data_IF_782513345148
#
_entry.id   IF_782513345148
#
_cell.length_a   1.000
_cell.length_b   1.000
_cell.length_c   1.000
_cell.angle_alpha   90.00
_cell.angle_beta   90.00
_cell.angle_gamma   90.00
#
_symmetry.space_group_name_H-M   'P 1'
#
loop_
_entity.id
_entity.type
_entity.pdbx_description
1 polymer ?
#
# COMPACT_ATOMS: atom_id res chain seq x y z
N UNK A 1 -4.53 9.38 6.32
CA UNK A 1 -5.08 9.55 4.92
C UNK A 1 -5.60 10.45 4.08
N UNK A 2 -4.48 11.24 2.96
CA UNK A 2 -5.11 11.72 1.93
C UNK A 2 -4.43 11.76 0.63
N UNK A 3 -5.20 12.20 -0.27
CA UNK A 3 -4.57 11.81 -1.77
C UNK A 3 -5.49 12.10 -3.04
N UNK A 4 -5.48 12.67 -4.01
CA UNK A 4 -6.06 12.98 -4.98
C UNK A 4 -6.87 12.16 -5.87
N UNK A 5 -6.50 10.97 -5.74
CA UNK A 5 -6.69 9.62 -6.54
C UNK A 5 -7.18 8.36 -5.79
N UNK A 6 -8.08 8.54 -5.30
CA UNK A 6 -9.01 7.53 -4.98
C UNK A 6 -9.71 6.52 -5.64
N UNK A 7 -10.05 4.78 -5.14
CA UNK A 7 -10.27 3.71 -5.74
C UNK A 7 -11.85 3.89 -5.08
N UNK A 8 -12.22 3.46 -6.25
CA UNK A 8 -14.26 3.42 -5.80
C UNK A 8 -14.58 2.01 -5.91
N UNK A 9 -14.11 2.32 -4.44
CA UNK A 9 -14.62 0.95 -3.59
C UNK A 9 -15.51 -0.09 -4.25
N UNK A 10 -16.81 0.57 -4.68
CA UNK A 10 -17.66 -0.08 -5.12
C UNK A 10 -17.81 -0.78 -6.08
N UNK A 11 -17.23 -0.36 -7.06
CA UNK A 11 -16.82 -0.60 -8.29
C UNK A 11 -16.41 -2.07 -8.54
N UNK A 12 -15.18 -2.33 -7.05
CA UNK A 12 -14.26 -2.95 -7.45
C UNK A 12 -15.14 -5.20 -6.92
N UNK A 13 -14.46 -6.20 -7.71
CA UNK A 13 -14.98 -7.47 -7.06
C UNK A 13 -14.60 -7.50 -5.46
N UNK A 14 -14.99 -8.23 -5.15
CA UNK A 14 -14.47 -8.52 -3.72
C UNK A 14 -13.04 -8.55 -3.81
N UNK A 15 -12.38 -9.30 -4.64
CA UNK A 15 -11.44 -10.32 -4.83
C UNK A 15 -10.16 -8.81 -5.16
N UNK A 16 -10.57 -7.97 -5.97
CA UNK A 16 -9.71 -7.03 -6.71
C UNK A 16 -9.56 -5.75 -5.47
N UNK A 17 -10.86 -5.77 -4.54
CA UNK A 17 -11.35 -4.70 -3.06
C UNK A 17 -10.04 -5.25 -2.03
N UNK A 18 -9.70 -6.66 -1.97
CA UNK A 18 -8.39 -7.39 -1.05
C UNK A 18 -7.17 -7.17 -1.82
N UNK A 19 -7.30 -7.55 -2.99
CA UNK A 19 -5.72 -7.21 -3.80
C UNK A 19 -5.45 -5.76 -3.53
N UNK A 20 -6.03 -4.91 -3.86
CA UNK A 20 -6.25 -2.97 -3.34
C UNK A 20 -5.68 -3.00 -1.84
N UNK A 21 -6.25 -3.52 -0.92
CA UNK A 21 -6.49 -3.25 0.13
C UNK A 21 -4.69 -3.91 0.83
N UNK A 22 -4.42 -5.52 0.20
CA UNK A 22 -2.75 -5.65 0.29
C UNK A 22 -1.56 -4.97 -0.74
N UNK A 23 -2.27 -4.07 -1.35
CA UNK A 23 -1.30 -3.21 -1.71
C UNK A 23 -0.89 -1.35 -0.55
N UNK A 24 -2.32 -1.31 -0.30
CA UNK A 24 -1.89 -0.29 0.91
C UNK A 24 -1.65 -0.63 2.17
N UNK A 25 -1.91 -1.78 2.57
CA UNK A 25 -1.17 -2.74 3.89
C UNK A 25 0.37 -2.67 3.63
N UNK A 26 0.77 -3.39 2.22
CA UNK A 26 1.98 -3.29 1.95
C UNK A 26 2.75 -1.61 1.55
N UNK A 27 2.41 -0.75 1.84
CA UNK A 27 2.95 0.51 1.40
C UNK A 27 3.03 1.21 2.85
N UNK A 28 1.77 0.80 3.91
CA UNK A 28 2.07 1.09 5.12
C UNK A 28 3.18 0.76 5.69
N UNK A 29 3.27 -0.78 5.56
CA UNK A 29 4.62 -1.44 6.21
C UNK A 29 5.79 -0.60 5.58
N UNK A 30 5.82 -0.56 4.33
CA UNK A 30 7.37 -0.31 3.65
C UNK A 30 7.59 1.39 3.92
N UNK A 31 6.51 2.04 3.81
CA UNK A 31 7.02 3.70 4.98
C UNK A 31 7.46 3.70 6.41
N UNK A 32 6.76 2.19 7.36
CA UNK A 32 7.27 2.30 8.59
C UNK A 32 8.49 1.64 8.54
N UNK A 33 9.09 0.57 7.64
CA UNK A 33 10.23 -0.13 7.85
C UNK A 33 10.97 1.12 7.36
N UNK A 34 10.79 1.96 6.32
CA UNK A 34 11.92 2.63 5.10
C UNK A 34 11.98 4.19 6.28
N UNK A 35 11.32 4.67 6.62
CA UNK A 35 11.35 5.79 7.56
C UNK A 35 10.20 6.10 8.77
N UNK A 36 10.68 5.32 9.09
CA UNK A 36 9.61 5.03 11.29
C UNK A 36 8.27 5.06 11.21
N UNK A 37 7.68 4.69 12.01
CA UNK A 37 6.39 4.42 12.67
C UNK A 37 5.62 5.66 12.53
N UNK A 38 6.23 6.79 13.13
CA UNK A 38 5.43 8.08 12.79
C UNK A 38 5.18 8.16 10.87
N UNK A 39 5.99 7.91 10.47
CA UNK A 39 5.72 8.23 8.63
C UNK A 39 4.71 7.55 8.41
N UNK A 40 4.05 6.55 8.93
CA UNK A 40 2.87 6.00 8.47
C UNK A 40 1.48 7.13 8.39
N UNK A 41 1.62 7.74 9.03
CA UNK A 41 0.50 8.96 9.38
C UNK A 41 0.14 9.51 7.91
N UNK A 42 1.33 9.69 7.54
CA UNK A 42 1.82 10.43 5.79
C UNK A 42 0.78 9.81 4.95
N UNK A 43 0.64 8.44 4.87
CA UNK A 43 0.32 7.21 4.20
C UNK A 43 -0.76 7.99 2.67
N UNK A 44 -0.03 7.72 1.41
CA UNK A 44 -1.25 8.56 0.40
C UNK A 44 -1.85 7.51 -0.29
N UNK A 45 -3.24 7.86 -0.63
CA UNK A 45 -3.83 7.18 -2.34
C UNK A 45 -3.18 7.12 -3.39
N UNK A 46 -2.58 8.70 -3.52
CA UNK A 46 -1.84 8.74 -5.09
C UNK A 46 -0.59 7.51 -5.00
N UNK A 47 0.22 7.05 -4.01
CA UNK A 47 1.07 6.11 -4.03
C UNK A 47 0.81 4.94 -4.07
N UNK A 48 -0.61 4.84 -3.26
CA UNK A 48 -1.10 3.49 -3.78
C UNK A 48 -1.47 2.95 -5.22
N UNK A 49 -2.30 4.08 -5.93
CA UNK A 49 -2.58 4.02 -7.08
C UNK A 49 -0.92 3.86 -8.23
N UNK A 50 -0.35 4.62 -7.99
CA UNK A 50 1.42 4.79 -8.24
C UNK A 50 1.86 3.10 -8.23
N UNK A 51 2.26 2.40 -7.10
CA UNK A 51 2.04 1.06 -7.07
C UNK A 51 1.33 -0.04 -7.89
N UNK A 52 0.33 0.08 -7.78
CA UNK A 52 -0.61 -0.41 -8.87
C UNK A 52 -0.79 -0.44 -10.36
N UNK A 53 -0.25 0.97 -10.60
CA UNK A 53 0.32 1.03 -12.13
C UNK A 53 1.09 0.65 -12.80
N UNK A 54 2.34 1.24 -11.93
CA UNK A 54 3.57 0.37 -12.22
C UNK A 54 4.00 -1.07 -12.01
N UNK A 55 3.54 -1.70 -11.10
CA UNK A 55 3.15 -3.32 -10.94
C UNK A 55 2.92 -3.86 -12.24
N UNK A 56 1.55 -3.20 -12.89
CA UNK A 56 1.04 -4.31 -13.80
C UNK A 56 1.54 -3.59 -15.44
N UNK A 57 2.36 -2.14 -15.01
CA UNK A 57 3.23 -2.01 -16.35
C UNK A 57 5.01 -3.00 -16.29
N UNK A 58 5.24 -2.77 -15.47
CA UNK A 58 6.27 -3.84 -15.11
C UNK A 58 6.41 -5.25 -14.47
N UNK A 59 5.63 -5.83 -13.97
CA UNK A 59 5.45 -7.01 -13.27
C UNK A 59 6.24 -7.36 -12.64
N UNK A 60 6.62 -6.77 -11.63
CA UNK A 60 8.03 -7.11 -10.83
C UNK A 60 7.53 -8.46 -10.30
N UNK A 61 8.78 -9.17 -9.09
CA UNK A 61 7.79 -10.00 -8.34
C UNK A 61 7.61 -9.15 -7.14
N UNK A 62 6.56 -10.72 -6.66
CA UNK A 62 5.98 -9.93 -5.47
C UNK A 62 5.99 -10.64 -4.13
N UNK A 63 6.04 -10.06 -3.22
CA UNK A 63 6.04 -10.90 -1.87
C UNK A 63 4.87 -10.64 -1.44
N UNK A 64 3.82 -11.58 -0.95
CA UNK A 64 2.81 -11.30 0.00
C UNK A 64 3.00 -12.28 1.07
N UNK A 65 1.90 -11.77 2.11
CA UNK A 65 1.36 -12.64 3.46
C UNK A 65 0.12 -11.66 3.53
N UNK A 66 0.05 -12.02 5.38
CA UNK A 66 -0.84 -11.22 6.10
C UNK A 66 -0.50 -11.54 7.70
N UNK A 67 -0.89 -10.47 8.19
CA UNK A 67 -0.22 -10.24 9.56
C UNK A 67 -1.44 -9.18 9.82
N UNK A 68 -1.01 -9.34 11.85
CA UNK A 68 -1.76 -8.31 12.19
C UNK A 68 -1.07 -6.75 12.76
N UNK A 69 -2.03 -6.07 12.14
CA UNK A 69 -0.89 -4.37 12.22
C UNK A 69 -2.47 -3.75 13.37
N UNK A 70 -1.48 -3.08 14.11
CA UNK A 70 -1.00 -2.19 15.61
C UNK A 70 -2.89 -1.42 15.50
N UNK A 71 -3.08 -1.08 14.48
CA UNK A 71 -4.33 -0.11 13.87
C UNK A 71 -5.30 -1.06 14.06
N UNK A 72 -5.31 -2.80 13.67
CA UNK A 72 -6.33 -3.60 13.63
C UNK A 72 -5.84 -4.76 14.28
N UNK A 73 -5.90 -4.85 15.44
CA UNK A 73 -4.80 -6.10 16.14
C UNK A 73 -5.36 -7.10 16.43
N UNK A 74 -7.25 -6.81 16.04
CA UNK A 74 -8.36 -8.05 15.76
C UNK A 74 -8.46 -8.76 14.69
N UNK A 75 -7.59 -8.58 13.29
CA UNK A 75 -7.88 -8.50 11.91
C UNK A 75 -6.71 -8.82 11.77
N UNK A 76 -6.27 -10.05 11.21
CA UNK A 76 -4.77 -10.47 10.27
C UNK A 76 -5.78 -9.91 8.93
N UNK A 77 -4.58 -8.75 8.49
CA UNK A 77 -4.67 -8.11 7.31
C UNK A 77 -3.65 -8.58 6.37
N UNK A 78 -4.22 -8.82 4.54
CA UNK A 78 -3.26 -9.30 3.68
C UNK A 78 -2.16 -8.17 3.22
N UNK A 79 -1.17 -8.43 2.90
CA UNK A 79 -0.21 -7.21 2.09
C UNK A 79 0.38 -8.44 0.93
N UNK A 80 0.98 -7.16 -0.11
CA UNK A 80 1.57 -7.72 -1.07
C UNK A 80 2.57 -6.39 -1.48
N UNK A 81 3.84 -6.57 -1.58
CA UNK A 81 5.05 -5.65 -2.25
C UNK A 81 6.04 -5.81 -2.99
N UNK A 82 6.57 -5.14 -3.82
CA UNK A 82 7.42 -5.40 -4.54
C UNK A 82 8.20 -4.28 -4.73
N UNK A 83 9.25 -4.10 -4.91
CA UNK A 83 10.72 -3.06 -5.69
C UNK A 83 9.53 -1.81 -6.12
N UNK A 84 8.81 -1.60 -6.21
CA UNK A 84 8.11 -0.59 -6.73
C UNK A 84 7.22 -0.08 -5.49
N UNK A 85 7.07 -0.81 -4.48
CA UNK A 85 6.61 -0.59 -2.99
C UNK A 85 7.38 0.23 -2.42
N UNK A 86 8.93 -0.37 -2.65
CA UNK A 86 9.82 -0.21 -1.85
C UNK A 86 9.85 2.28 -2.21
N UNK A 87 10.19 1.89 -3.73
CA UNK A 87 10.26 3.38 -4.51
C UNK A 87 8.91 4.30 -3.86
N UNK A 88 8.09 3.65 -3.73
CA UNK A 88 6.83 4.43 -3.90
C UNK A 88 6.33 5.14 -1.79
N UNK A 89 7.79 3.72 -0.92
CA UNK A 89 6.84 4.31 0.26
C UNK A 89 8.02 5.67 0.55
N UNK A 90 9.21 5.40 -0.70
CA UNK A 90 10.19 6.95 -0.27
C UNK A 90 9.44 8.09 -1.19
N UNK A 91 9.31 8.07 -2.29
CA UNK A 91 8.01 8.84 -3.28
C UNK A 91 6.98 9.44 -2.07
N UNK A 92 5.98 8.79 -0.72
CA UNK A 92 5.27 8.77 -0.31
C UNK A 92 5.96 10.26 0.50
N UNK A 93 7.09 10.03 1.26
CA UNK A 93 7.95 10.65 2.40
C UNK A 93 8.18 12.46 1.66
N UNK A 94 8.54 11.66 0.49
CA UNK A 94 9.51 13.24 -0.34
C UNK A 94 7.92 14.32 -1.11
N UNK A 95 6.96 13.70 -1.02
CA UNK A 95 5.85 14.22 -1.49
C UNK A 95 4.93 15.03 -0.33
N UNK A 96 4.70 14.55 0.72
CA UNK A 96 3.80 14.10 2.19
C UNK A 96 3.61 15.86 2.93
#
# INVERSE_FOLDING_TARGET
MFGYITADKNSLSPQQLERYRGCYCGLCKAIGRRSGSLARFALTYDMTFLILLLNSLYEPEESSGSERCPVHPLKTDPWWSSPVTDYAADMNIALA
#
